data_IF_775008668052
#
_entry.id   IF_775008668052
#
_cell.length_a   1.000
_cell.length_b   1.000
_cell.length_c   1.000
_cell.angle_alpha   90.00
_cell.angle_beta   90.00
_cell.angle_gamma   90.00
#
_symmetry.space_group_name_H-M   'P 1'
#
loop_
_entity.id
_entity.type
_entity.pdbx_description
1 polymer ?
#
# COMPACT_ATOMS: atom_id res chain seq x y z
N UNK A 1 -2.68 21.53 -31.81
CA UNK A 1 -2.41 20.68 -30.69
C UNK A 1 -2.11 19.94 -30.47
N UNK A 2 -1.21 18.88 -30.40
CA UNK A 2 -1.34 17.10 -30.26
C UNK A 2 -0.76 17.13 -28.87
N UNK A 3 -2.13 16.06 -28.33
CA UNK A 3 -2.05 15.61 -27.24
C UNK A 3 -1.15 14.50 -27.34
N UNK A 4 -0.15 13.92 -26.58
CA UNK A 4 0.71 12.87 -26.75
C UNK A 4 -0.42 12.10 -25.77
N UNK A 5 -1.47 11.39 -26.28
CA UNK A 5 -1.52 10.12 -25.60
C UNK A 5 -0.75 9.01 -25.25
N UNK A 6 -0.06 9.42 -24.34
CA UNK A 6 0.97 8.53 -23.78
C UNK A 6 0.08 7.27 -23.10
N UNK A 7 -0.03 5.85 -24.58
CA UNK A 7 -0.13 4.46 -23.91
C UNK A 7 0.05 4.32 -22.86
N UNK A 8 -0.34 3.91 -22.19
CA UNK A 8 0.03 4.08 -20.50
C UNK A 8 -0.80 2.15 -20.43
N UNK A 9 0.45 1.03 -20.51
CA UNK A 9 0.18 -0.54 -20.28
C UNK A 9 -0.55 -0.59 -19.36
N UNK A 10 -1.49 -0.92 -19.12
CA UNK A 10 -2.79 -1.66 -18.11
C UNK A 10 -3.07 -3.05 -17.20
N UNK A 11 -1.60 -3.53 -18.21
CA UNK A 11 -1.43 -4.53 -17.96
C UNK A 11 -1.11 -4.79 -16.72
N UNK A 12 -1.36 -5.85 -15.32
CA UNK A 12 -1.48 -5.81 -14.05
C UNK A 12 -0.05 -6.77 -13.99
N UNK A 13 0.90 -5.90 -13.61
CA UNK A 13 2.42 -6.36 -13.47
C UNK A 13 2.66 -6.43 -11.42
N UNK A 14 2.18 -6.17 -10.54
CA UNK A 14 2.29 -6.43 -9.08
C UNK A 14 0.59 -6.44 -8.11
N UNK A 15 0.65 -6.99 -7.24
CA UNK A 15 -0.49 -7.55 -6.69
C UNK A 15 -0.04 -7.72 -5.25
N UNK A 16 -0.70 -6.38 -4.38
CA UNK A 16 -0.82 -6.35 -2.98
C UNK A 16 -0.95 -7.66 -2.38
N UNK A 17 -0.10 -7.79 -1.60
CA UNK A 17 -0.13 -9.25 -0.72
C UNK A 17 -1.21 -9.28 0.56
N UNK A 18 -1.48 -7.57 0.57
CA UNK A 18 -2.26 -7.50 2.03
C UNK A 18 -4.01 -8.01 1.50
N UNK A 19 -4.17 -7.15 0.37
CA UNK A 19 -5.43 -7.16 -0.28
C UNK A 19 -6.10 -7.84 -1.41
N UNK A 20 -5.04 -8.74 -2.43
CA UNK A 20 -5.20 -9.50 -3.76
C UNK A 20 -5.41 -8.42 -4.74
N UNK A 21 -5.34 -7.08 -4.22
CA UNK A 21 -5.55 -6.08 -5.66
C UNK A 21 -4.17 -5.99 -6.28
N UNK A 22 -4.32 -6.10 -7.97
CA UNK A 22 -3.37 -5.29 -8.91
C UNK A 22 -2.75 -4.15 -8.69
N UNK A 23 -1.71 -3.22 -9.33
CA UNK A 23 -1.61 -2.36 -9.24
C UNK A 23 -2.21 -0.94 -10.25
N UNK A 24 -3.52 -1.67 -10.97
CA UNK A 24 -4.26 -0.90 -11.62
C UNK A 24 -5.78 -1.23 -10.78
N UNK A 25 -6.03 -1.63 -9.72
CA UNK A 25 -7.39 -1.91 -8.87
C UNK A 25 -7.16 -1.04 -7.63
N UNK A 26 -5.95 -0.93 -7.10
CA UNK A 26 -5.55 -0.17 -6.32
C UNK A 26 -5.38 1.53 -6.15
N UNK A 27 -6.20 1.91 -5.43
CA UNK A 27 -6.15 3.86 -5.24
C UNK A 27 -4.86 3.81 -4.80
N UNK A 28 -4.26 5.08 -5.27
CA UNK A 28 -2.94 5.38 -4.64
C UNK A 28 -1.89 4.57 -5.25
N UNK A 29 -1.00 4.74 -4.37
CA UNK A 29 0.47 3.92 -4.90
C UNK A 29 0.53 2.48 -4.28
N UNK A 30 0.90 1.54 -4.78
CA UNK A 30 1.39 0.28 -4.76
C UNK A 30 3.08 0.28 -4.29
N UNK A 31 3.27 -0.13 -2.80
CA UNK A 31 4.86 -0.20 -2.92
C UNK A 31 5.75 -1.38 -3.41
N UNK A 32 6.04 -2.06 -4.19
CA UNK A 32 6.65 -3.14 -4.44
C UNK A 32 8.26 -3.25 -3.95
N UNK A 33 8.42 -4.61 -3.48
CA UNK A 33 9.81 -4.80 -2.63
C UNK A 33 9.79 -6.25 -3.19
N UNK A 34 11.10 -7.07 -2.92
CA UNK A 34 11.60 -8.24 -3.70
C UNK A 34 10.81 -9.13 -2.80
N UNK A 35 9.46 -10.16 -3.55
CA UNK A 35 8.55 -10.91 -3.10
C UNK A 35 7.82 -10.64 -2.65
N UNK A 36 7.52 -9.53 -2.17
CA UNK A 36 6.12 -8.65 -1.51
C UNK A 36 5.75 -7.03 -2.23
N UNK A 37 4.45 -7.04 -2.00
CA UNK A 37 4.11 -5.36 -2.28
C UNK A 37 2.78 -5.41 -1.27
N UNK A 38 2.78 -4.08 -0.79
CA UNK A 38 1.69 -3.30 0.01
C UNK A 38 1.27 -2.31 -0.85
N UNK A 39 -0.16 -2.08 -0.49
CA UNK A 39 -0.56 -0.67 -1.21
C UNK A 39 -0.96 0.35 -0.46
N UNK A 40 -1.07 1.26 -0.81
CA UNK A 40 -1.22 2.63 0.43
C UNK A 40 -2.40 2.34 1.89
N UNK A 41 -3.36 1.96 1.03
CA UNK A 41 -4.56 1.62 2.14
C UNK A 41 -3.60 0.81 3.48
N UNK A 42 -3.44 -0.32 3.28
CA UNK A 42 -2.18 -1.25 4.36
C UNK A 42 -1.53 -0.84 4.69
N UNK A 43 -0.42 0.18 3.85
CA UNK A 43 0.36 1.25 4.75
C UNK A 43 -0.20 1.79 6.04
N UNK A 44 -1.15 2.66 5.74
CA UNK A 44 -2.15 3.56 6.68
C UNK A 44 -2.70 2.78 7.86
N UNK A 45 -2.83 1.42 7.48
CA UNK A 45 -3.52 0.74 8.38
C UNK A 45 -2.36 0.10 9.09
N UNK A 46 -1.35 -0.29 8.94
CA UNK A 46 -0.34 -0.70 9.76
C UNK A 46 0.11 0.41 10.88
N UNK A 47 0.47 1.37 9.87
CA UNK A 47 0.73 2.87 10.93
C UNK A 47 -0.10 3.12 12.21
N UNK A 48 -1.34 3.13 11.44
CA UNK A 48 -2.60 2.98 12.92
C UNK A 48 -2.15 1.96 13.79
N UNK A 49 -1.77 0.88 13.61
CA UNK A 49 -2.04 -0.48 14.16
C UNK A 49 -0.54 0.18 15.33
N UNK A 50 0.92 0.55 14.71
CA UNK A 50 1.77 0.54 15.02
C UNK A 50 1.85 1.90 16.24
N UNK A 51 1.01 2.69 16.13
CA UNK A 51 1.24 3.86 16.82
C UNK A 51 0.26 3.61 17.98
N UNK A 52 -1.48 3.03 17.48
CA UNK A 52 -2.07 2.12 19.00
C UNK A 52 -1.60 1.63 19.90
N UNK A 53 -0.48 0.90 19.62
CA UNK A 53 0.14 -0.02 20.46
C UNK A 53 1.16 0.79 21.37
N UNK A 54 2.39 1.35 20.62
CA UNK A 54 3.39 2.35 21.11
C UNK A 54 2.61 2.81 22.25
N UNK A 55 1.52 4.04 21.80
CA UNK A 55 1.24 4.20 23.12
C UNK A 55 0.71 3.67 24.66
N UNK A 56 0.66 2.24 24.15
CA UNK A 56 -0.03 1.34 25.77
C UNK A 56 1.37 1.06 25.86
N UNK A 57 2.70 1.08 25.58
CA UNK A 57 3.88 0.54 25.77
C UNK A 57 4.44 1.78 27.68
N UNK A 58 3.75 2.98 27.02
CA UNK A 58 4.35 3.68 28.09
C UNK A 58 3.61 3.47 29.29
N UNK A 59 2.52 2.57 29.36
CA UNK A 59 1.38 2.20 31.17
C UNK A 59 2.49 1.43 31.67
N UNK A 60 2.41 1.50 33.13
CA UNK A 60 3.11 0.33 33.71
C UNK A 60 2.17 -0.80 33.66
N UNK A 61 2.46 -1.81 32.92
CA UNK A 61 2.38 -3.17 33.31
C UNK A 61 1.79 -3.21 35.21
N UNK A 62 0.36 -3.34 35.23
CA UNK A 62 0.05 -3.76 36.53
C UNK A 62 0.00 -4.90 36.61
#
# INVERSE_FOLDING_TARGET
MSVTSTEVNIQPTHKCSFCGKTNVEVVGVLVAGPGVSICQKYVFQCVDIVFKYAEKTNDPTH
#
